data_IF_945869863324
#
_entry.id   IF_945869863324
#
_cell.length_a   1.000
_cell.length_b   1.000
_cell.length_c   1.000
_cell.angle_alpha   90.00
_cell.angle_beta   90.00
_cell.angle_gamma   90.00
#
_symmetry.space_group_name_H-M   'P 1'
#
loop_
_entity.id
_entity.type
_entity.pdbx_description
1 polymer ?
#
# COMPACT_ATOMS: atom_id res chain seq x y z
N UNK A 1 35.62 8.13 0.54
CA UNK A 1 34.54 8.09 1.12
C UNK A 1 34.02 7.11 0.23
N UNK A 2 33.55 6.12 0.86
CA UNK A 2 32.34 5.14 1.12
C UNK A 2 30.59 5.93 1.15
N UNK A 3 29.60 6.09 0.33
CA UNK A 3 28.88 6.26 0.20
C UNK A 3 27.67 4.92 0.86
N UNK A 4 27.69 4.66 1.68
CA UNK A 4 26.90 3.76 2.65
C UNK A 4 25.48 3.99 1.91
N UNK A 5 24.42 3.37 1.59
CA UNK A 5 23.46 3.77 1.78
C UNK A 5 22.69 3.61 2.73
N UNK A 6 22.52 4.06 3.57
CA UNK A 6 22.28 4.08 4.92
C UNK A 6 20.64 4.45 4.99
N UNK A 7 20.12 4.94 3.65
CA UNK A 7 18.58 5.05 3.48
C UNK A 7 18.30 3.66 3.35
N UNK A 8 18.89 3.38 2.16
CA UNK A 8 18.30 1.67 1.89
C UNK A 8 18.49 0.87 2.76
N UNK A 9 19.58 1.01 3.91
CA UNK A 9 20.45 -0.03 5.22
C UNK A 9 18.83 0.53 6.36
N UNK A 10 18.47 1.83 6.55
CA UNK A 10 16.96 1.70 6.73
C UNK A 10 15.23 1.47 6.44
N UNK A 11 15.62 0.96 5.13
CA UNK A 11 14.41 0.87 4.36
C UNK A 11 14.50 -0.64 4.63
N UNK A 12 15.88 -1.50 4.45
CA UNK A 12 15.45 -2.81 4.67
C UNK A 12 15.83 -3.30 6.45
N UNK A 13 15.95 -2.19 7.02
CA UNK A 13 15.75 -2.97 8.80
C UNK A 13 14.04 -3.15 8.63
N UNK A 14 12.84 -1.98 8.30
CA UNK A 14 11.94 -2.13 8.68
C UNK A 14 10.86 -2.87 6.96
N UNK A 15 11.54 -3.81 6.54
CA UNK A 15 11.30 -4.57 5.51
C UNK A 15 10.44 -5.50 5.96
N UNK A 16 10.33 -6.24 7.17
CA UNK A 16 9.93 -6.88 7.90
C UNK A 16 7.95 -6.68 8.12
N UNK A 17 7.89 -5.38 8.23
CA UNK A 17 6.48 -5.26 8.50
C UNK A 17 5.96 -4.25 7.19
N UNK A 18 7.10 -4.01 6.05
CA UNK A 18 6.41 -4.15 4.60
C UNK A 18 5.82 -5.28 4.34
N UNK A 19 6.44 -6.41 4.33
CA UNK A 19 6.21 -7.83 3.64
C UNK A 19 4.74 -8.31 4.48
N UNK A 20 4.61 -8.18 5.50
CA UNK A 20 3.82 -8.42 6.64
C UNK A 20 2.44 -7.26 5.88
N UNK A 21 2.52 -6.17 6.11
CA UNK A 21 0.99 -5.41 5.19
C UNK A 21 1.52 -6.03 4.09
N UNK A 22 2.09 -6.31 2.29
CA UNK A 22 1.96 -7.14 1.96
C UNK A 22 0.91 -8.40 1.84
N UNK A 23 1.58 -9.07 2.79
CA UNK A 23 0.88 -10.48 2.71
C UNK A 23 -0.69 -10.05 3.11
N UNK A 24 -0.99 -9.33 4.60
CA UNK A 24 -2.40 -8.81 4.25
C UNK A 24 -3.24 -8.16 3.65
N UNK A 25 -2.53 -7.70 3.04
CA UNK A 25 -2.93 -7.04 1.36
C UNK A 25 -3.48 -7.82 0.49
N UNK A 26 -2.42 -8.98 0.11
CA UNK A 26 -2.99 -10.39 -0.71
C UNK A 26 -4.19 -10.96 -0.32
N UNK A 27 -4.12 -10.99 1.14
CA UNK A 27 -4.90 -11.71 1.98
C UNK A 27 -6.82 -11.29 1.80
N UNK A 28 -6.37 -10.10 2.05
CA UNK A 28 -7.99 -9.06 1.86
C UNK A 28 -8.00 -9.18 0.45
N UNK A 29 -7.58 -9.13 -0.47
CA UNK A 29 -7.49 -8.91 -1.77
C UNK A 29 -8.47 -9.90 -2.53
N UNK A 30 -7.81 -11.43 -1.95
CA UNK A 30 -8.04 -12.14 -1.97
C UNK A 30 -9.85 -12.58 -1.73
N UNK A 31 -9.99 -12.27 -0.17
CA UNK A 31 -11.33 -12.49 -0.32
C UNK A 31 -12.31 -11.18 -0.31
N UNK A 32 -11.84 -10.05 -0.99
CA UNK A 32 -12.75 -9.53 -1.93
C UNK A 32 -13.11 -10.16 -3.43
N UNK A 33 -12.53 -10.50 -4.18
CA UNK A 33 -12.73 -10.97 -5.23
C UNK A 33 -13.71 -12.40 -5.16
N UNK A 34 -13.25 -12.97 -4.09
CA UNK A 34 -13.97 -14.36 -3.74
C UNK A 34 -15.53 -14.09 -3.05
N UNK A 35 -15.48 -12.90 -2.86
CA UNK A 35 -16.95 -11.88 -2.70
C UNK A 35 -17.66 -11.66 -3.76
N UNK A 36 -16.87 -11.08 -4.39
CA UNK A 36 -17.29 -10.96 -6.06
C UNK A 36 -17.84 -11.79 -6.82
N UNK A 37 -17.13 -13.16 -6.73
CA UNK A 37 -17.22 -13.98 -7.44
C UNK A 37 -18.67 -14.77 -7.07
N UNK A 38 -18.92 -14.73 -5.71
CA UNK A 38 -20.02 -15.66 -4.67
C UNK A 38 -20.77 -14.80 -5.23
N UNK A 39 -21.41 -13.65 -5.67
CA UNK A 39 -22.20 -12.39 -5.62
C UNK A 39 -22.39 -12.92 -7.77
N UNK A 40 -21.63 -12.96 -7.87
CA UNK A 40 -21.87 -12.69 -9.74
C UNK A 40 -22.58 -14.71 -9.61
N UNK A 41 -21.86 -15.63 -9.46
CA UNK A 41 -22.61 -16.89 -9.19
C UNK A 41 -23.85 -17.02 -8.45
N UNK A 42 -24.02 -16.44 -7.59
CA UNK A 42 -25.75 -16.04 -6.89
C UNK A 42 -26.72 -15.57 -8.40
N UNK A 43 -26.40 -14.22 -9.17
CA UNK A 43 -26.85 -13.79 -9.85
C UNK A 43 -27.27 -14.93 -10.91
N UNK A 44 -26.24 -15.66 -11.17
CA UNK A 44 -26.47 -17.03 -12.60
C UNK A 44 -27.46 -17.43 -12.21
N UNK A 45 -27.57 -18.36 -11.12
CA UNK A 45 -28.52 -19.00 -10.64
C UNK A 45 -29.46 -18.40 -10.43
N UNK A 46 -29.63 -17.09 -9.87
CA UNK A 46 -30.91 -17.05 -9.57
C UNK A 46 -31.76 -16.52 -11.34
N UNK A 47 -31.06 -15.89 -12.11
CA UNK A 47 -31.07 -15.69 -13.63
C UNK A 47 -31.48 -17.53 -14.67
N UNK A 48 -30.58 -18.30 -13.98
CA UNK A 48 -31.08 -19.59 -15.03
C UNK A 48 -31.98 -20.55 -14.09
N UNK A 49 -33.49 -19.74 -13.02
CA UNK A 49 -34.34 -20.06 -12.25
C UNK A 49 -34.17 -20.96 -11.43
N UNK A 50 -32.92 -20.98 -10.56
CA UNK A 50 -32.47 -22.18 -9.49
C UNK A 50 -33.24 -21.44 -8.50
N UNK A 51 -33.63 -22.14 -7.47
CA UNK A 51 -34.05 -21.51 -5.96
C UNK A 51 -32.94 -21.06 -5.24
N UNK A 52 -32.35 -19.83 -5.55
CA UNK A 52 -31.12 -19.47 -4.47
C UNK A 52 -31.84 -19.16 -2.92
N UNK A 53 -31.85 -20.00 -1.72
CA UNK A 53 -31.46 -19.29 -0.54
C UNK A 53 -30.56 -18.40 -0.34
N UNK A 54 -31.78 -17.23 -0.27
CA UNK A 54 -31.03 -15.51 -0.14
C UNK A 54 -30.10 -15.65 1.10
N UNK A 55 -30.82 -16.23 2.52
CA UNK A 55 -30.70 -15.88 3.12
C UNK A 55 -29.75 -16.54 3.96
N UNK A 56 -29.04 -17.93 3.38
CA UNK A 56 -27.38 -18.13 3.08
C UNK A 56 -26.71 -17.70 2.66
N UNK A 57 -26.94 -17.17 1.19
CA UNK A 57 -25.94 -16.21 0.82
C UNK A 57 -25.48 -14.89 1.69
N UNK A 58 -27.16 -14.36 2.29
CA UNK A 58 -26.25 -13.38 3.51
C UNK A 58 -25.60 -13.12 4.12
N UNK A 59 -26.21 -14.34 4.78
CA UNK A 59 -24.83 -15.08 6.17
C UNK A 59 -23.42 -15.61 5.89
N UNK A 60 -23.21 -15.77 4.98
CA UNK A 60 -21.78 -16.05 4.20
C UNK A 60 -21.12 -14.94 3.85
N UNK A 61 -21.85 -13.71 3.36
CA UNK A 61 -21.47 -12.50 2.58
C UNK A 61 -21.09 -11.76 4.27
N UNK A 62 -22.34 -11.68 5.05
CA UNK A 62 -21.71 -10.55 6.19
C UNK A 62 -20.47 -11.55 6.81
N UNK A 63 -20.26 -13.11 6.86
CA UNK A 63 -19.13 -13.29 7.48
C UNK A 63 -17.44 -13.18 6.66
N UNK A 64 -17.80 -12.71 5.44
CA UNK A 64 -16.49 -12.38 4.34
C UNK A 64 -16.24 -10.81 4.62
N UNK A 65 -17.66 -10.01 4.89
CA UNK A 65 -17.47 -8.70 5.04
C UNK A 65 -16.81 -8.21 6.13
N UNK A 66 -16.87 -9.20 7.40
CA UNK A 66 -16.19 -8.81 8.96
C UNK A 66 -15.08 -9.79 8.84
N UNK A 67 -14.62 -10.54 7.82
CA UNK A 67 -13.14 -11.36 7.84
C UNK A 67 -12.38 -10.16 6.66
N UNK A 68 -12.82 -9.39 6.17
CA UNK A 68 -12.28 -7.95 5.18
C UNK A 68 -11.85 -7.58 5.78
N UNK A 69 -13.04 -6.99 7.25
CA UNK A 69 -12.72 -5.45 7.74
C UNK A 69 -11.70 -5.79 8.49
N UNK A 70 -12.00 -6.66 9.50
CA UNK A 70 -10.03 -7.32 10.33
C UNK A 70 -8.50 -7.53 9.70
N UNK A 71 -9.26 -8.18 8.11
CA UNK A 71 -7.70 -7.86 7.38
C UNK A 71 -7.30 -6.52 6.74
N UNK A 72 -8.15 -5.56 6.65
CA UNK A 72 -7.73 -4.56 6.42
C UNK A 72 -7.65 -3.52 7.42
N UNK A 73 -8.26 -3.39 8.66
CA UNK A 73 -7.47 -3.59 9.70
C UNK A 73 -5.88 -3.37 10.40
N UNK A 74 -6.00 -4.89 10.60
CA UNK A 74 -4.86 -5.30 10.47
C UNK A 74 -3.83 -4.73 9.45
N UNK A 75 -3.96 -4.36 8.01
CA UNK A 75 -2.78 -4.52 6.83
C UNK A 75 -3.17 -2.32 7.35
N UNK A 76 -3.79 -1.86 7.87
CA UNK A 76 -3.63 -0.86 8.35
C UNK A 76 -2.85 -0.18 9.65
N UNK A 77 -2.78 -1.49 10.20
CA UNK A 77 -1.76 -1.24 11.62
C UNK A 77 -0.17 -1.44 11.10
N UNK A 78 -0.24 -2.21 10.10
CA UNK A 78 1.09 -3.10 9.89
C UNK A 78 1.94 -1.48 9.11
N UNK A 79 0.61 -0.89 8.10
CA UNK A 79 1.10 0.40 7.52
C UNK A 79 1.74 1.26 8.35
N UNK A 80 0.87 1.78 9.19
CA UNK A 80 0.77 2.68 10.50
C UNK A 80 2.35 2.48 11.18
N UNK A 81 2.35 1.49 11.79
CA UNK A 81 3.76 1.00 12.29
C UNK A 81 5.27 1.31 11.47
N UNK A 82 4.84 0.84 10.68
CA UNK A 82 5.88 0.65 9.67
C UNK A 82 6.16 2.64 9.35
N UNK A 83 5.30 3.50 8.83
CA UNK A 83 5.45 4.80 8.81
C UNK A 83 6.22 5.61 10.21
N UNK A 84 5.40 5.00 11.30
CA UNK A 84 6.00 5.79 12.14
C UNK A 84 7.44 5.36 12.98
N UNK A 85 7.91 4.16 12.40
CA UNK A 85 9.19 3.98 12.80
C UNK A 85 10.08 4.23 11.50
N UNK A 86 9.97 4.71 10.82
CA UNK A 86 10.63 5.36 9.51
C UNK A 86 10.57 6.82 9.79
N UNK A 87 9.59 7.68 10.29
CA UNK A 87 9.55 8.74 10.18
C UNK A 87 10.58 9.31 11.88
N UNK A 88 10.43 8.16 12.47
CA UNK A 88 11.34 8.63 13.92
C UNK A 88 12.45 8.03 13.54
N UNK A 89 13.13 6.97 12.67
CA UNK A 89 14.09 7.07 12.64
C UNK A 89 14.96 8.23 11.47
N UNK A 90 13.85 8.77 10.59
CA UNK A 90 14.10 9.92 9.79
C UNK A 90 15.03 11.14 10.51
N UNK A 91 14.00 11.24 11.48
CA UNK A 91 14.08 12.60 12.17
C UNK A 91 15.05 12.50 13.07
N UNK A 92 15.71 10.94 13.52
CA UNK A 92 16.64 11.31 14.16
C UNK A 92 18.29 11.10 13.25
N UNK A 93 18.14 10.50 12.50
CA UNK A 93 18.99 10.86 11.09
C UNK A 93 19.42 12.63 10.91
N UNK A 94 18.03 12.94 10.76
CA UNK A 94 17.95 14.30 10.19
C UNK A 94 18.51 15.58 11.69
N UNK A 95 18.35 14.98 12.48
CA UNK A 95 19.25 16.15 13.48
C UNK A 95 20.25 15.91 13.91
N UNK A 96 20.96 14.66 13.98
CA UNK A 96 22.25 14.39 13.82
C UNK A 96 22.77 14.63 12.90
N UNK A 97 22.37 14.65 11.71
CA UNK A 97 23.29 15.42 10.56
C UNK A 97 23.61 16.62 10.31
N UNK A 98 22.52 17.56 11.14
CA UNK A 98 22.54 18.70 11.41
C UNK A 98 23.60 19.13 12.48
N UNK A 99 23.77 18.32 13.73
CA UNK A 99 24.60 18.62 14.84
C UNK A 99 26.19 18.31 14.38
N UNK A 100 26.48 17.46 13.56
CA UNK A 100 27.64 17.39 12.96
C UNK A 100 28.20 18.36 12.27
N UNK A 101 27.15 19.42 11.17
CA UNK A 101 27.37 19.93 10.50
C UNK A 101 28.62 21.58 11.16
N UNK A 102 29.76 21.56 10.89
CA UNK A 102 30.43 22.82 11.32
C UNK A 102 29.69 24.49 10.89
N UNK A 103 30.01 25.15 12.21
CA UNK A 103 29.26 26.46 12.36
C UNK A 103 29.65 27.24 11.17
N UNK A 104 31.24 26.79 10.25
CA UNK A 104 31.54 27.70 9.21
C UNK A 104 30.82 27.26 7.94
N UNK A 105 30.03 26.57 7.60
CA UNK A 105 29.39 26.65 6.69
C UNK A 105 27.71 27.26 6.74
N UNK A 106 27.43 27.72 7.84
CA UNK A 106 26.52 29.25 8.09
C UNK A 106 26.47 30.26 8.26
N UNK A 107 27.72 30.59 7.61
CA UNK A 107 28.29 32.25 7.81
C UNK A 107 28.86 32.69 6.39
N UNK A 108 28.11 31.87 5.42
CA UNK A 108 28.66 32.42 3.98
C UNK A 108 27.46 31.97 3.10
N UNK A 109 26.22 31.70 3.66
CA UNK A 109 24.75 31.17 2.68
C UNK A 109 24.06 31.48 3.96
N UNK A 110 22.83 32.22 3.45
CA UNK A 110 21.83 32.85 4.72
C UNK A 110 20.78 31.75 5.09
N UNK A 111 21.22 31.58 6.73
CA UNK A 111 20.96 30.06 7.45
C UNK A 111 19.34 29.47 7.67
N UNK A 112 18.66 30.36 7.35
CA UNK A 112 17.40 30.25 7.40
C UNK A 112 16.74 29.50 5.65
N UNK A 113 17.35 29.81 4.79
CA UNK A 113 17.27 28.87 3.50
C UNK A 113 17.80 27.67 3.08
N UNK A 114 18.24 27.77 3.47
CA UNK A 114 18.97 26.09 3.64
C UNK A 114 18.64 25.29 4.36
N UNK A 115 18.30 25.55 5.55
CA UNK A 115 17.53 25.10 6.83
C UNK A 115 16.22 24.26 6.31
N UNK A 116 15.05 25.03 5.52
CA UNK A 116 14.28 25.32 5.46
C UNK A 116 14.16 24.10 3.96
N UNK A 117 15.39 24.34 3.29
CA UNK A 117 15.28 23.11 2.11
C UNK A 117 15.77 22.08 2.13
N UNK A 118 16.48 21.95 3.11
CA UNK A 118 16.84 20.91 3.88
C UNK A 118 15.84 19.76 4.89
N UNK A 119 14.87 20.86 5.75
CA UNK A 119 14.01 19.93 6.40
C UNK A 119 12.87 19.84 5.06
N UNK A 120 12.55 20.42 4.32
CA UNK A 120 11.47 20.13 3.05
C UNK A 120 11.95 18.98 2.85
N UNK A 121 13.02 18.62 2.21
CA UNK A 121 13.96 17.64 1.37
C UNK A 121 13.56 16.01 2.05
N UNK A 122 13.70 16.68 3.37
CA UNK A 122 13.82 15.32 4.35
C UNK A 122 12.52 14.72 4.40
N UNK A 123 11.37 16.02 5.32
CA UNK A 123 9.76 15.32 4.77
C UNK A 123 9.76 15.00 3.67
N UNK A 124 10.27 15.21 2.66
CA UNK A 124 9.71 14.48 1.15
C UNK A 124 10.25 12.88 0.67
N UNK A 125 11.32 13.21 1.30
CA UNK A 125 12.18 11.54 1.55
C UNK A 125 11.34 10.58 2.66
N UNK A 126 10.76 11.28 3.80
CA UNK A 126 9.74 10.37 4.85
C UNK A 126 8.38 10.51 4.22
N UNK A 127 7.70 11.21 3.44
CA UNK A 127 6.94 11.06 2.57
C UNK A 127 7.04 9.84 1.74
N UNK A 128 7.55 9.83 0.95
CA UNK A 128 8.33 8.72 0.20
C UNK A 128 8.04 7.11 0.38
N UNK A 129 8.67 6.99 1.52
CA UNK A 129 9.29 6.17 2.28
C UNK A 129 7.41 5.39 2.94
N UNK A 130 7.40 6.21 4.27
CA UNK A 130 6.20 6.05 4.76
C UNK A 130 4.41 6.29 4.33
N UNK A 131 4.27 6.47 2.74
CA UNK A 131 2.94 6.73 2.14
C UNK A 131 3.39 6.12 0.61
N UNK A 132 3.90 6.74 -0.33
CA UNK A 132 4.48 6.12 -1.58
C UNK A 132 4.40 4.71 -2.14
N UNK A 133 5.40 4.00 -1.12
CA UNK A 133 6.13 2.83 -1.32
C UNK A 133 5.47 1.83 -0.91
N UNK A 134 4.42 1.61 0.15
CA UNK A 134 3.53 1.31 0.63
C UNK A 134 2.14 1.08 -0.02
N UNK A 135 1.76 2.51 -0.55
CA UNK A 135 0.85 2.59 -1.57
C UNK A 135 0.55 2.21 -2.90
N UNK A 136 2.24 2.48 -3.40
CA UNK A 136 2.62 1.43 -4.87
C UNK A 136 2.72 -0.02 -4.52
N UNK A 137 3.18 -0.61 -3.89
CA UNK A 137 2.90 -2.25 -3.48
C UNK A 137 1.38 -2.19 -3.35
N UNK A 138 0.96 -1.89 -2.85
CA UNK A 138 -0.68 -2.46 -2.56
C UNK A 138 -1.03 -1.82 -3.91
N UNK A 139 -0.88 -1.02 -4.68
CA UNK A 139 -1.72 -0.60 -6.27
C UNK A 139 -0.78 -2.15 -7.24
N UNK A 140 0.07 -2.24 -6.85
CA UNK A 140 1.13 -2.89 -7.96
C UNK A 140 0.34 -4.70 -7.79
N UNK A 141 0.13 -5.13 -6.52
CA UNK A 141 -0.51 -6.35 -5.53
C UNK A 141 -2.08 -6.56 -6.15
N UNK A 142 -2.50 -5.50 -6.13
CA UNK A 142 -4.16 -5.01 -6.46
C UNK A 142 -4.56 -5.03 -7.55
N UNK A 143 -3.66 -4.77 -8.87
CA UNK A 143 -4.61 -5.00 -9.87
C UNK A 143 -3.51 -5.73 -10.40
N UNK A 144 -2.67 -6.76 -10.25
CA UNK A 144 -1.98 -8.36 -10.39
C UNK A 144 -2.98 -8.96 -10.26
N UNK A 145 -3.81 -9.02 -9.15
CA UNK A 145 -4.77 -10.01 -8.40
C UNK A 145 -6.14 -10.09 -9.21
N UNK A 146 -6.63 -8.76 -9.23
CA UNK A 146 -7.95 -8.05 -9.83
C UNK A 146 -7.91 -8.79 -11.97
N UNK A 147 -6.13 -8.69 -12.49
CA UNK A 147 -6.16 -8.83 -13.65
C UNK A 147 -5.94 -10.68 -13.62
N UNK A 148 -5.33 -10.98 -12.94
CA UNK A 148 -5.46 -12.65 -12.84
C UNK A 148 -6.89 -13.19 -12.68
N UNK A 149 -7.35 -12.50 -12.15
CA UNK A 149 -9.04 -12.72 -12.07
C UNK A 149 -9.95 -12.67 -13.24
N UNK A 150 -9.80 -11.48 -13.69
CA UNK A 150 -10.56 -11.15 -14.89
C UNK A 150 -9.98 -11.99 -16.29
N UNK A 151 -8.48 -12.29 -16.68
CA UNK A 151 -8.13 -13.10 -16.82
C UNK A 151 -8.82 -14.62 -17.38
N UNK A 152 -9.05 -14.84 -15.97
CA UNK A 152 -9.58 -16.45 -15.81
C UNK A 152 -10.90 -16.74 -16.07
N UNK A 153 -11.37 -15.47 -15.82
CA UNK A 153 -13.15 -14.92 -16.57
C UNK A 153 -13.51 -15.46 -17.96
N UNK A 154 -12.62 -13.90 -18.80
CA UNK A 154 -12.75 -13.95 -19.98
C UNK A 154 -11.20 -12.94 -20.57
N UNK A 155 -10.49 -13.48 -21.40
CA UNK A 155 -9.59 -12.86 -21.90
C UNK A 155 -9.96 -11.11 -23.03
N UNK A 156 -10.92 -11.45 -23.00
CA UNK A 156 -11.45 -10.14 -23.83
C UNK A 156 -11.82 -8.69 -23.61
N UNK A 157 -11.81 -9.51 -21.90
CA UNK A 157 -12.76 -8.52 -20.86
C UNK A 157 -11.85 -7.81 -20.26
N UNK A 158 -10.61 -8.63 -20.10
CA UNK A 158 -9.02 -8.12 -19.72
C UNK A 158 -8.36 -7.09 -21.00
N UNK A 159 -8.40 -7.41 -22.18
CA UNK A 159 -7.77 -6.58 -22.51
C UNK A 159 -8.97 -5.24 -23.04
N UNK A 160 -10.29 -5.12 -22.94
CA UNK A 160 -10.80 -4.05 -22.98
C UNK A 160 -10.46 -3.33 -21.50
N UNK A 161 -10.66 -3.95 -20.41
CA UNK A 161 -10.08 -3.12 -19.30
C UNK A 161 -8.73 -2.81 -19.86
N UNK A 162 -8.01 -2.90 -19.76
CA UNK A 162 -6.53 -2.92 -19.95
C UNK A 162 -6.31 -1.29 -20.93
N UNK A 163 -7.17 -1.45 -21.98
CA UNK A 163 -7.30 -0.50 -22.71
C UNK A 163 -8.20 1.09 -22.31
N UNK A 164 -9.49 0.59 -21.41
CA UNK A 164 -10.44 1.52 -21.23
C UNK A 164 -9.38 2.15 -19.18
N UNK A 165 -8.99 1.33 -18.68
CA UNK A 165 -8.28 2.19 -17.58
C UNK A 165 -6.99 3.83 -17.60
N UNK A 166 -6.18 3.60 -18.80
CA UNK A 166 -5.50 4.22 -18.96
C UNK A 166 -6.28 5.79 -19.87
N UNK A 167 -7.41 5.64 -19.80
CA UNK A 167 -8.23 6.79 -20.75
C UNK A 167 -9.05 7.09 -19.07
N UNK A 168 -8.70 6.65 -18.73
CA UNK A 168 -9.96 7.19 -17.27
C UNK A 168 -9.22 8.44 -16.55
N UNK A 169 -7.84 8.03 -16.43
CA UNK A 169 -6.50 8.78 -15.36
C UNK A 169 -6.03 9.26 -16.41
#
# INVERSE_FOLDING_TARGET
MKKKNYFMILALKYSYLLIGFGIMCVGYNSINVKGIDMIAGAVDRMLAGEHVVIMSLLSKLIVMIILGTVLTFMKQCFNTLYSLYIETDMRNMAVSHMEALEYSYFDTMGTGSILTRLTADIKEVQNFFSNSLPTGMSYLITSSIIGIYIFKMNHVLLVSALIIYPIVF
#
